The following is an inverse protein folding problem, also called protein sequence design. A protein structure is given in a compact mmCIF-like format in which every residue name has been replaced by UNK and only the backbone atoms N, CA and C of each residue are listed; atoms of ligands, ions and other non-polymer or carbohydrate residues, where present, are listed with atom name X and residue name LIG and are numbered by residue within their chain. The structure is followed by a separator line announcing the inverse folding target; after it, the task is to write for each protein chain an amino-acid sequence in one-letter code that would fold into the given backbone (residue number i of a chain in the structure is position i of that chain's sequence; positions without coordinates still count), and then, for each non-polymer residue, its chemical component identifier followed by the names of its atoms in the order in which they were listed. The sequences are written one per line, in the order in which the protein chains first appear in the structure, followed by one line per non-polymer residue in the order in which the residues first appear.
data_IF_170847903842
#
_entry.id   IF_170847903842
#
_cell.length_a   1.000
_cell.length_b   1.000
_cell.length_c   1.000
_cell.angle_alpha   90.00
_cell.angle_beta   90.00
_cell.angle_gamma   90.00
#
_symmetry.space_group_name_H-M   'P 1'
#
loop_
_entity.id
_entity.type
_entity.pdbx_description
1 polymer ?
#
# COMPACT_ATOMS: atom_id res chain seq x y z
N UNK A 1 16.16 -8.89 3.69
CA UNK A 1 15.45 -7.75 3.77
C UNK A 1 16.09 -6.66 4.93
N UNK A 2 16.84 -6.55 5.95
CA UNK A 2 17.81 -5.61 6.19
C UNK A 2 18.47 -4.92 5.86
N UNK A 3 19.02 -5.38 4.53
CA UNK A 3 20.16 -4.43 3.46
C UNK A 3 19.00 -3.87 3.00
N UNK A 4 17.73 -4.22 2.35
CA UNK A 4 17.28 -4.02 1.69
C UNK A 4 16.17 -2.40 2.14
N UNK A 5 16.04 -2.49 3.54
CA UNK A 5 15.43 -1.59 4.38
C UNK A 5 16.61 -0.55 4.27
N UNK A 6 17.80 -0.68 4.54
CA UNK A 6 19.08 0.38 4.78
C UNK A 6 19.03 1.04 3.46
N UNK A 7 19.12 0.07 2.16
CA UNK A 7 19.07 0.76 1.17
C UNK A 7 18.16 1.76 0.46
N UNK A 8 16.53 0.97 1.09
CA UNK A 8 15.60 2.19 0.59
C UNK A 8 15.74 3.45 1.60
N UNK A 9 15.90 3.35 2.69
CA UNK A 9 16.24 4.79 3.68
C UNK A 9 17.20 5.80 3.08
N UNK A 10 18.70 4.93 2.88
CA UNK A 10 19.32 6.04 2.38
C UNK A 10 19.56 6.39 0.90
N UNK A 11 18.50 5.71 -0.12
CA UNK A 11 18.45 5.91 -1.87
C UNK A 11 16.98 7.31 -1.37
N UNK A 12 16.35 7.08 -0.19
CA UNK A 12 15.63 7.98 -0.23
C UNK A 12 15.92 9.69 0.52
N UNK A 13 16.87 9.25 1.32
CA UNK A 13 17.60 10.57 1.75
C UNK A 13 18.53 10.88 0.67
N UNK A 14 18.70 10.23 -0.10
CA UNK A 14 19.87 10.77 -0.79
C UNK A 14 19.40 11.45 -2.60
N UNK A 15 17.71 11.34 -2.61
CA UNK A 15 16.98 11.71 -3.99
C UNK A 15 15.58 12.67 -3.61
N UNK A 16 15.34 12.52 -2.04
CA UNK A 16 14.32 13.28 -2.16
C UNK A 16 14.13 13.92 -0.66
N UNK A 17 12.93 15.02 0.09
CA UNK A 17 13.22 15.28 1.17
C UNK A 17 12.38 14.76 2.02
N UNK A 18 11.82 13.68 1.61
CA UNK A 18 11.24 12.74 2.56
C UNK A 18 11.71 12.04 3.99
N UNK A 19 11.08 12.73 5.33
CA UNK A 19 11.88 12.23 6.42
C UNK A 19 11.83 10.66 6.78
N UNK A 20 12.81 10.42 6.56
CA UNK A 20 13.25 9.14 6.93
C UNK A 20 14.32 9.14 7.93
N UNK A 21 15.06 8.03 8.71
CA UNK A 21 15.62 8.23 9.55
C UNK A 21 16.74 7.89 9.14
N UNK A 22 18.38 8.94 9.67
CA UNK A 22 19.74 8.78 9.16
C UNK A 22 20.59 7.29 10.25
N UNK A 23 21.00 6.58 8.62
CA UNK A 23 21.40 5.55 9.09
C UNK A 23 22.88 5.71 9.77
N UNK A 24 23.14 5.04 11.09
CA UNK A 24 24.63 5.30 11.47
C UNK A 24 25.40 4.62 11.20
N UNK A 25 25.23 3.41 11.56
CA UNK A 25 25.71 1.80 11.42
C UNK A 25 24.74 0.29 11.06
N UNK A 26 24.88 -0.26 10.46
CA UNK A 26 24.24 -1.25 10.16
C UNK A 26 24.90 -2.48 9.95
N UNK A 27 24.57 -4.11 9.90
CA UNK A 27 25.37 -5.25 10.43
C UNK A 27 24.04 -6.64 9.70
N UNK A 28 24.64 -7.00 8.42
CA UNK A 28 23.64 -7.46 8.43
C UNK A 28 23.81 -9.20 8.73
N UNK A 29 25.59 -9.48 9.01
CA UNK A 29 26.03 -10.77 8.69
C UNK A 29 25.56 -10.88 10.57
N UNK A 30 25.02 -12.15 11.04
CA UNK A 30 24.57 -12.55 12.69
C UNK A 30 26.44 -13.27 13.34
N UNK A 31 27.29 -13.54 12.25
CA UNK A 31 28.61 -13.64 12.74
C UNK A 31 29.38 -12.12 13.23
N UNK A 32 28.80 -11.41 13.84
CA UNK A 32 29.06 -10.32 14.65
C UNK A 32 29.25 -9.92 16.14
N UNK A 33 29.97 -9.18 16.40
CA UNK A 33 29.77 -9.10 18.37
C UNK A 33 28.87 -9.11 19.24
N UNK A 34 27.56 -8.60 18.58
CA UNK A 34 26.58 -8.34 19.10
C UNK A 34 25.18 -9.51 18.45
N UNK A 35 25.96 -10.98 18.11
CA UNK A 35 25.21 -11.88 17.46
C UNK A 35 23.91 -12.13 16.68
N UNK A 36 23.84 -10.98 16.23
CA UNK A 36 22.29 -10.16 15.47
C UNK A 36 22.47 -9.76 14.66
N UNK A 37 22.18 -9.24 13.38
CA UNK A 37 21.82 -8.32 12.84
C UNK A 37 21.08 -7.14 13.30
N UNK A 38 21.51 -6.35 12.52
CA UNK A 38 21.10 -4.87 13.58
C UNK A 38 21.47 -3.32 12.46
N UNK A 39 20.75 -2.55 13.05
CA UNK A 39 20.60 -1.28 12.25
C UNK A 39 20.49 -0.48 13.32
N UNK A 40 21.59 0.85 13.68
CA UNK A 40 22.11 1.95 13.91
C UNK A 40 21.16 3.37 13.46
N UNK A 41 20.18 3.96 13.85
CA UNK A 41 19.55 4.86 12.70
C UNK A 41 19.54 5.98 14.14
N UNK A 42 18.93 7.47 13.74
CA UNK A 42 18.44 8.35 14.20
C UNK A 42 16.81 8.15 14.36
N UNK A 43 17.33 8.44 16.06
CA UNK A 43 15.39 8.68 16.91
C UNK A 43 14.77 10.15 16.26
N UNK A 44 13.87 9.81 15.60
CA UNK A 44 12.95 10.90 15.19
C UNK A 44 12.50 11.32 16.45
N UNK A 45 11.74 12.88 16.51
CA UNK A 45 11.26 13.69 17.18
C UNK A 45 9.65 12.97 17.27
N UNK A 46 9.01 13.43 17.67
CA UNK A 46 7.68 13.10 18.30
C UNK A 46 7.58 11.68 18.76
N UNK A 47 5.73 11.05 18.02
CA UNK A 47 5.08 9.90 18.92
C UNK A 47 4.99 9.62 17.46
N UNK A 48 4.76 7.86 16.77
CA UNK A 48 3.80 7.27 16.13
C UNK A 48 2.26 7.97 16.28
N UNK A 49 1.88 8.25 15.14
CA UNK A 49 0.45 9.11 15.08
C UNK A 49 -0.89 7.80 16.00
N UNK A 50 -0.15 7.06 15.80
CA UNK A 50 -1.01 5.88 16.67
C UNK A 50 -1.15 6.26 18.21
N UNK A 51 0.07 6.72 19.16
CA UNK A 51 0.15 6.81 20.34
C UNK A 51 0.14 8.03 20.43
N UNK A 52 0.15 9.33 19.87
CA UNK A 52 -0.10 10.40 20.33
C UNK A 52 -0.89 10.62 20.12
N UNK A 53 -1.45 12.42 21.23
CA UNK A 53 -2.81 12.46 21.60
C UNK A 53 -3.01 11.47 22.38
N UNK A 54 -2.55 10.78 23.41
CA UNK A 54 -3.02 9.98 24.59
C UNK A 54 -2.82 8.79 24.01
N UNK A 55 -3.15 8.13 22.62
CA UNK A 55 -2.78 6.96 21.99
C UNK A 55 -4.13 5.65 22.11
N UNK A 56 -3.64 4.50 22.24
CA UNK A 56 -4.72 3.82 22.17
C UNK A 56 -5.83 3.45 23.38
N UNK A 57 -5.23 4.19 24.79
CA UNK A 57 -6.14 3.66 25.57
C UNK A 57 -7.06 5.42 25.29
N UNK A 58 -7.09 6.13 24.29
CA UNK A 58 -7.93 7.30 24.35
C UNK A 58 -9.01 7.22 22.78
N UNK A 59 -8.33 7.07 22.14
CA UNK A 59 -8.38 6.94 20.64
C UNK A 59 -8.71 5.64 20.03
N UNK A 60 -8.14 4.56 20.60
CA UNK A 60 -8.13 3.18 19.77
C UNK A 60 -6.93 3.44 18.84
N UNK A 61 -6.10 4.26 18.47
CA UNK A 61 -5.45 4.27 17.47
C UNK A 61 -5.69 5.30 16.34
N UNK A 62 -7.21 5.84 16.55
CA UNK A 62 -7.86 6.56 15.48
C UNK A 62 -7.00 7.65 15.32
N UNK A 63 -6.68 8.05 14.38
CA UNK A 63 -6.43 9.84 14.47
C UNK A 63 -7.76 10.89 15.06
N UNK A 64 -7.53 11.67 15.73
CA UNK A 64 -8.57 12.52 16.71
C UNK A 64 -8.59 13.60 15.44
N UNK A 65 -9.91 13.54 15.36
CA UNK A 65 -11.51 14.36 14.45
C UNK A 65 -10.37 15.60 13.62
N UNK A 66 -9.95 16.51 15.42
CA UNK A 66 -9.31 17.81 15.50
C UNK A 66 -8.37 18.13 14.75
N UNK A 67 -7.23 16.70 14.18
CA UNK A 67 -6.18 16.25 14.18
C UNK A 67 -5.63 16.17 12.57
N UNK A 68 -7.36 15.55 11.77
CA UNK A 68 -7.08 15.28 10.72
C UNK A 68 -6.68 16.02 9.32
N UNK A 69 -7.35 17.02 9.98
CA UNK A 69 -6.94 18.12 8.26
C UNK A 69 -5.21 18.21 8.25
N UNK A 70 -4.89 18.64 9.54
CA UNK A 70 -3.28 18.89 9.57
C UNK A 70 -2.64 17.81 9.06
N UNK A 71 -2.74 16.69 9.59
CA UNK A 71 -2.17 15.01 9.70
C UNK A 71 -2.27 14.60 8.19
N UNK A 72 -3.35 14.30 7.81
CA UNK A 72 -3.43 14.43 5.97
C UNK A 72 -2.81 15.26 5.16
N UNK A 73 -2.43 16.78 5.41
CA UNK A 73 -2.17 17.39 4.66
C UNK A 73 -0.46 17.33 4.53
N UNK A 74 0.08 16.79 5.54
CA UNK A 74 1.36 16.31 5.74
C UNK A 74 1.32 15.31 5.68
N UNK A 75 0.69 14.30 5.66
CA UNK A 75 0.93 13.06 4.54
C UNK A 75 1.35 13.03 3.61
N UNK A 76 0.35 13.50 3.12
CA UNK A 76 -0.04 13.94 1.34
C UNK A 76 0.91 14.38 0.79
N UNK A 77 1.89 15.41 1.80
CA UNK A 77 2.85 15.97 0.82
C UNK A 77 4.46 14.70 1.20
N UNK A 78 4.33 13.76 1.48
CA UNK A 78 4.98 12.58 2.09
C UNK A 78 4.96 11.80 0.49
N UNK A 79 3.66 11.27 0.49
CA UNK A 79 3.09 10.77 -0.02
C UNK A 79 3.31 10.72 -1.30
N UNK A 80 3.21 12.36 -2.13
CA UNK A 80 3.79 12.71 -3.27
C UNK A 80 5.42 12.61 -3.72
N UNK A 81 6.14 12.73 -1.82
CA UNK A 81 7.38 13.18 -2.22
C UNK A 81 8.10 11.24 -2.40
N UNK A 82 6.98 10.41 -1.39
CA UNK A 82 7.32 9.10 -2.48
C UNK A 82 7.73 8.65 -3.39
N UNK A 83 5.85 8.98 -4.27
CA UNK A 83 5.40 7.86 -5.21
C UNK A 83 6.44 9.06 -6.18
N UNK A 84 6.98 10.27 -6.24
CA UNK A 84 8.47 10.91 -7.11
C UNK A 84 9.59 9.66 -7.33
N UNK A 85 9.71 9.22 -6.15
CA UNK A 85 10.91 8.15 -6.58
C UNK A 85 10.38 7.13 -7.27
N UNK A 86 10.90 6.93 -8.57
CA UNK A 86 11.02 5.95 -9.51
C UNK A 86 11.81 5.42 -10.00
N UNK A 87 11.84 3.46 -9.93
CA UNK A 87 12.94 2.94 -10.41
C UNK A 87 12.47 2.70 -12.31
N UNK A 88 13.49 2.42 -12.94
CA UNK A 88 13.11 1.60 -14.14
C UNK A 88 12.54 0.43 -13.99
N UNK A 89 12.62 -0.55 -13.17
CA UNK A 89 12.09 -1.91 -12.66
C UNK A 89 11.22 -1.63 -11.83
N UNK A 90 10.51 -2.61 -11.44
CA UNK A 90 9.53 -3.11 -10.32
C UNK A 90 10.34 -4.25 -9.11
N UNK A 91 10.66 -3.96 -8.25
CA UNK A 91 11.63 -4.50 -7.29
C UNK A 91 12.14 -4.12 -6.10
N UNK A 92 12.46 -4.20 -5.04
CA UNK A 92 12.72 -3.96 -3.59
C UNK A 92 14.32 -3.17 -4.10
N UNK A 93 14.52 -1.75 -3.42
CA UNK A 93 15.50 -1.29 -3.69
C UNK A 93 17.15 -1.57 -3.19
N UNK A 94 17.78 -2.04 -4.08
CA UNK A 94 19.47 -2.76 -3.70
C UNK A 94 20.54 -2.02 -4.02
N UNK A 95 21.51 -1.91 -3.02
CA UNK A 95 22.97 -1.12 -3.18
C UNK A 95 23.32 -1.69 -4.58
N UNK A 96 23.85 -1.51 -5.63
CA UNK A 96 24.67 -2.03 -6.62
C UNK A 96 26.31 -1.95 -6.56
N UNK A 97 27.15 -2.71 -7.10
CA UNK A 97 28.69 -2.86 -7.05
C UNK A 97 29.45 -1.31 -7.11
N UNK A 98 28.78 -0.71 -7.44
CA UNK A 98 29.49 0.56 -7.94
C UNK A 98 28.62 2.01 -7.09
N UNK A 99 28.30 1.82 -6.13
CA UNK A 99 27.87 2.58 -4.72
C UNK A 99 26.23 3.08 -5.31
N UNK A 100 25.95 2.45 -6.47
CA UNK A 100 24.19 3.36 -7.35
C UNK A 100 23.21 2.39 -6.37
N UNK A 101 22.22 2.61 -6.45
CA UNK A 101 20.65 1.79 -6.68
C UNK A 101 19.99 1.08 -8.29
N UNK A 102 19.79 -0.07 -7.26
CA UNK A 102 19.10 -0.95 -8.67
C UNK A 102 17.54 -1.60 -7.88
N UNK A 103 17.07 -2.21 -8.82
CA UNK A 103 16.19 -3.01 -8.37
C UNK A 103 16.25 -4.43 -8.37
N UNK A 104 16.06 -5.28 -6.92
CA UNK A 104 15.88 -6.33 -6.81
C UNK A 104 15.07 -7.32 -6.55
N UNK A 105 14.98 -8.53 -6.53
CA UNK A 105 13.69 -9.26 -6.29
C UNK A 105 12.90 -9.42 -4.81
N UNK A 106 11.67 -9.83 -5.46
CA UNK A 106 10.49 -9.20 -4.32
C UNK A 106 10.56 -10.55 -3.55
N UNK A 107 10.74 -10.82 -2.38
CA UNK A 107 10.91 -11.75 -1.36
C UNK A 107 9.09 -12.45 -2.01
N UNK A 108 8.99 -13.64 -2.44
CA UNK A 108 7.64 -15.17 -2.75
C UNK A 108 7.77 -14.80 -3.99
N UNK A 109 7.81 -13.21 -4.51
CA UNK A 109 7.36 -13.03 -6.00
C UNK A 109 7.91 -13.03 -7.02
N UNK A 110 9.83 -12.94 -6.94
CA UNK A 110 11.24 -12.97 -7.99
C UNK A 110 11.32 -11.61 -8.50
N UNK A 111 11.54 -11.36 -9.22
CA UNK A 111 11.98 -10.45 -10.15
C UNK A 111 13.91 -10.04 -10.20
N UNK A 112 13.88 -8.33 -10.49
CA UNK A 112 13.07 -7.07 -10.80
C UNK A 112 12.38 -8.02 -12.31
N UNK A 113 11.07 -6.51 -12.24
CA UNK A 113 10.51 -6.86 -13.46
C UNK A 113 10.84 -5.67 -14.41
N UNK A 114 10.64 -5.64 -15.60
CA UNK A 114 11.08 -4.71 -16.63
C UNK A 114 9.62 -4.24 -17.21
N UNK A 115 8.65 -4.59 -16.50
CA UNK A 115 7.42 -4.39 -17.06
C UNK A 115 6.23 -4.84 -15.89
N UNK A 116 4.95 -3.98 -15.68
CA UNK A 116 4.16 -4.16 -15.02
C UNK A 116 2.98 -5.85 -15.56
N UNK A 117 3.14 -6.15 -16.51
CA UNK A 117 2.37 -6.85 -16.69
C UNK A 117 3.01 -8.26 -16.51
N UNK A 118 4.62 -8.22 -16.70
CA UNK A 118 5.30 -9.49 -16.01
C UNK A 118 5.16 -9.82 -14.61
N UNK A 119 4.87 -8.34 -13.91
CA UNK A 119 5.16 -8.74 -12.17
C UNK A 119 3.54 -9.25 -11.73
N UNK A 120 2.58 -8.62 -12.49
CA UNK A 120 1.31 -9.01 -12.47
C UNK A 120 0.93 -10.69 -12.56
N UNK A 121 1.77 -11.81 -13.58
CA UNK A 121 1.83 -12.56 -14.33
C UNK A 121 2.76 -13.19 -13.53
N UNK A 122 3.65 -13.04 -12.51
CA UNK A 122 4.63 -13.58 -11.66
C UNK A 122 4.02 -13.54 -10.25
N UNK A 123 2.98 -12.57 -9.89
CA UNK A 123 2.52 -12.10 -8.66
C UNK A 123 1.52 -13.22 -8.64
N UNK A 124 0.26 -13.70 -10.00
CA UNK A 124 -0.60 -14.58 -10.40
C UNK A 124 0.27 -16.26 -10.28
N UNK A 125 1.26 -16.32 -10.31
CA UNK A 125 1.43 -17.50 -10.11
C UNK A 125 2.39 -17.86 -8.85
N UNK A 126 2.65 -17.17 -7.97
CA UNK A 126 3.34 -17.23 -7.10
C UNK A 126 2.15 -16.97 -5.51
N UNK A 127 0.91 -16.47 -6.08
CA UNK A 127 0.43 -16.04 -4.56
C UNK A 127 -0.51 -17.11 -4.08
N UNK A 128 -0.55 -17.33 -2.80
CA UNK A 128 -1.09 -17.90 -2.45
C UNK A 128 -2.92 -17.13 -1.26
N UNK A 129 -3.83 -17.76 -1.44
CA UNK A 129 -4.20 -17.00 -0.12
C UNK A 129 -4.27 -17.98 1.00
N UNK A 130 -4.48 -16.95 2.13
CA UNK A 130 -4.27 -17.07 3.45
C UNK A 130 -5.01 -18.62 3.79
N UNK A 131 -6.25 -18.30 3.76
CA UNK A 131 -7.19 -19.82 4.21
C UNK A 131 -7.76 -20.66 2.85
N UNK A 132 -7.41 -21.75 3.53
CA UNK A 132 -7.69 -22.91 2.70
C UNK A 132 -9.58 -23.25 2.64
N UNK A 133 -10.20 -24.01 1.36
CA UNK A 133 -11.09 -24.18 0.92
C UNK A 133 -12.09 -24.31 2.44
N UNK A 134 -11.83 -24.94 2.97
CA UNK A 134 -12.62 -25.86 4.43
C UNK A 134 -12.70 -25.40 5.18
N UNK A 135 -11.75 -24.06 5.67
CA UNK A 135 -11.57 -22.65 6.45
C UNK A 135 -12.62 -21.39 5.91
N UNK A 136 -12.70 -21.84 4.64
CA UNK A 136 -13.65 -20.25 4.38
C UNK A 136 -15.04 -21.28 4.43
N UNK A 137 -15.34 -22.26 4.06
CA UNK A 137 -16.18 -22.39 3.74
C UNK A 137 -17.32 -22.50 5.32
N UNK A 138 -16.27 -23.07 6.16
CA UNK A 138 -16.98 -22.78 7.48
C UNK A 138 -16.85 -21.54 8.16
N UNK A 139 -16.29 -19.99 7.47
CA UNK A 139 -16.27 -19.08 7.84
C UNK A 139 -17.78 -18.38 7.26
N UNK A 140 -18.09 -19.25 5.97
CA UNK A 140 -19.13 -18.87 5.38
C UNK A 140 -20.74 -18.90 5.73
N UNK A 141 -20.43 -20.14 6.56
CA UNK A 141 -21.52 -20.54 7.42
C UNK A 141 -22.97 -19.55 7.97
N UNK A 142 -24.10 -19.55 7.54
CA UNK A 142 -24.88 -18.46 7.86
C UNK A 142 -24.89 -17.33 6.70
N UNK A 143 -23.90 -16.68 6.18
CA UNK A 143 -23.46 -16.12 5.26
C UNK A 143 -24.68 -16.01 3.88
N UNK A 144 -24.83 -14.43 3.47
CA UNK A 144 -26.47 -14.47 2.86
C UNK A 144 -25.81 -14.87 1.24
N UNK A 145 -24.56 -15.27 0.92
CA UNK A 145 -24.28 -16.20 -0.22
C UNK A 145 -23.38 -17.64 -0.07
N UNK A 146 -23.29 -18.78 -0.98
CA UNK A 146 -23.17 -19.58 -1.11
C UNK A 146 -21.59 -19.82 -0.83
N UNK A 147 -21.13 -20.70 -0.06
CA UNK A 147 -19.64 -20.73 -0.27
C UNK A 147 -18.94 -21.06 -1.20
N UNK A 148 -19.48 -22.08 -1.92
CA UNK A 148 -18.98 -22.62 -3.06
C UNK A 148 -18.86 -21.04 -3.67
N UNK A 149 -19.44 -20.46 -4.11
CA UNK A 149 -19.26 -19.39 -4.87
C UNK A 149 -17.71 -18.45 -4.57
N UNK A 150 -17.85 -18.09 -3.15
CA UNK A 150 -16.97 -17.53 -2.44
C UNK A 150 -15.57 -17.93 -2.71
N UNK A 151 -15.52 -19.33 -2.54
CA UNK A 151 -14.25 -20.22 -2.67
C UNK A 151 -13.91 -19.81 -4.28
N UNK A 152 -14.72 -19.91 -5.13
CA UNK A 152 -14.57 -20.22 -6.63
C UNK A 152 -14.01 -18.45 -7.14
N UNK A 153 -14.84 -17.43 -6.63
CA UNK A 153 -14.24 -16.28 -6.25
C UNK A 153 -12.99 -16.09 -6.07
N UNK A 154 -12.13 -16.65 -4.90
CA UNK A 154 -11.00 -16.59 -4.56
C UNK A 154 -10.21 -17.25 -5.05
N UNK A 155 -10.48 -18.44 -5.76
CA UNK A 155 -9.81 -19.20 -6.68
C UNK A 155 -9.23 -18.90 -7.77
N UNK A 156 -10.41 -18.67 -8.64
CA UNK A 156 -10.10 -18.03 -9.62
C UNK A 156 -9.38 -16.64 -9.95
N UNK A 157 -9.71 -16.01 -8.71
CA UNK A 157 -8.96 -14.12 -9.11
C UNK A 157 -7.48 -14.06 -9.78
N UNK A 158 -6.48 -15.23 -9.25
CA UNK A 158 -5.10 -14.69 -9.63
C UNK A 158 -5.26 -15.37 -11.13
N UNK A 159 -5.74 -16.27 -11.63
CA UNK A 159 -5.84 -16.69 -12.89
C UNK A 159 -6.92 -15.69 -13.94
N UNK A 160 -7.45 -14.99 -13.24
CA UNK A 160 -7.89 -13.48 -13.98
C UNK A 160 -7.04 -12.87 -14.22
N UNK A 161 -6.41 -12.66 -13.19
CA UNK A 161 -5.51 -11.16 -12.89
C UNK A 161 -4.17 -11.42 -14.23
N UNK A 162 -3.37 -12.99 -14.36
CA UNK A 162 -3.11 -13.58 -14.78
C UNK A 162 -3.26 -13.34 -16.97
N UNK A 163 -4.70 -13.63 -16.78
CA UNK A 163 -5.43 -13.33 -18.18
C UNK A 163 -5.42 -12.30 -18.88
N UNK A 164 -5.45 -10.71 -18.00
CA UNK A 164 -5.51 -9.88 -18.32
C UNK A 164 -4.66 -8.90 -18.09
N UNK A 165 -3.10 -9.33 -17.58
CA UNK A 165 -1.99 -8.66 -17.27
C UNK A 165 -1.52 -7.79 -17.98
N UNK A 166 -1.25 -8.17 -19.26
CA UNK A 166 -1.22 -6.78 -21.09
C UNK A 166 -2.20 -5.96 -20.54
N UNK A 167 -3.01 -5.84 -20.34
CA UNK A 167 -4.00 -4.26 -20.20
C UNK A 167 -4.23 -4.04 -18.67
N UNK A 168 -3.89 -4.46 -18.10
CA UNK A 168 -3.94 -4.03 -16.13
C UNK A 168 -3.53 -2.65 -16.14
N UNK A 169 -2.12 -2.41 -16.74
CA UNK A 169 -1.17 -1.41 -16.62
C UNK A 169 -1.50 -0.23 -18.20
N UNK A 170 -1.94 1.07 -17.80
CA UNK A 170 -1.66 2.06 -19.08
C UNK A 170 -0.25 2.49 -18.91
N UNK A 171 0.60 2.23 -18.13
CA UNK A 171 2.20 2.53 -18.14
C UNK A 171 2.81 1.47 -17.51
N UNK A 172 2.73 0.34 -18.58
CA UNK A 172 3.15 -0.98 -18.60
C UNK A 172 5.00 -0.73 -18.49
N UNK A 173 5.85 -0.16 -18.76
CA UNK A 173 7.58 -0.14 -19.12
C UNK A 173 7.77 0.96 -17.96
N UNK A 174 7.26 1.50 -17.12
CA UNK A 174 7.44 2.35 -16.20
C UNK A 174 7.50 3.89 -16.69
N UNK A 175 8.66 4.52 -15.69
CA UNK A 175 8.95 4.31 -14.39
C UNK A 175 7.74 3.99 -13.59
N UNK A 176 8.72 3.29 -12.40
CA UNK A 176 7.47 2.71 -11.61
C UNK A 176 8.40 3.48 -10.35
N UNK A 177 7.15 4.22 -9.36
CA UNK A 177 7.12 4.76 -8.05
C UNK A 177 7.65 3.64 -6.91
N UNK A 178 8.23 3.66 -5.63
CA UNK A 178 8.27 3.55 -4.80
C UNK A 178 6.94 4.10 -3.70
N UNK A 179 6.73 2.18 -3.27
CA UNK A 179 5.58 2.38 -2.25
C UNK A 179 6.58 1.76 -0.87
N UNK A 180 5.55 2.43 0.12
CA UNK A 180 5.29 1.51 1.59
C UNK A 180 4.64 0.44 1.45
N UNK A 181 5.36 -0.57 1.59
CA UNK A 181 3.85 -1.84 2.23
C UNK A 181 2.62 -1.07 2.99
N UNK A 182 3.22 -1.18 4.12
CA UNK A 182 2.33 -0.60 5.40
C UNK A 182 2.28 0.87 5.64
N UNK A 183 2.14 1.57 5.05
CA UNK A 183 1.86 3.47 5.34
C UNK A 183 0.32 3.51 5.72
N UNK A 184 0.89 3.10 7.30
CA UNK A 184 -0.32 3.22 8.28
C UNK A 184 0.20 4.50 9.28
N UNK A 185 -0.89 4.59 10.19
CA UNK A 185 -0.73 5.69 11.55
C UNK A 185 0.70 4.84 12.47
N UNK A 186 0.73 3.77 12.44
CA UNK A 186 1.60 3.19 13.43
C UNK A 186 3.09 3.07 12.60
N UNK A 187 3.30 3.66 11.59
CA UNK A 187 5.21 3.84 10.73
C UNK A 187 5.09 5.17 10.37
N UNK A 188 4.41 6.18 11.08
CA UNK A 188 3.92 7.76 11.04
C UNK A 188 4.18 8.34 11.74
N UNK A 189 5.33 8.86 11.73
CA UNK A 189 6.04 9.84 13.38
C UNK A 189 5.11 11.16 13.11
N UNK A 190 4.70 11.80 13.95
CA UNK A 190 4.17 13.23 14.21
C UNK A 190 4.38 14.36 15.60
N UNK A 191 4.77 15.15 15.45
CA UNK A 191 4.84 16.37 16.07
C UNK A 191 3.34 15.95 16.96
N UNK A 192 3.36 16.53 18.35
CA UNK A 192 2.30 15.71 18.97
C UNK A 192 1.23 17.06 19.32
N UNK A 193 1.86 18.50 19.26
CA UNK A 193 1.25 19.61 18.89
C UNK A 193 0.59 19.80 18.11
N UNK A 194 1.41 19.63 16.27
CA UNK A 194 0.37 20.25 15.48
C UNK A 194 0.05 18.99 14.42
N UNK A 195 0.59 17.77 14.73
CA UNK A 195 0.09 16.56 13.92
C UNK A 195 1.11 16.61 12.26
N UNK A 196 1.95 17.54 12.36
CA UNK A 196 3.02 17.53 11.29
C UNK A 196 3.92 16.00 11.06
N UNK A 197 3.73 15.59 10.35
CA UNK A 197 4.45 14.30 9.96
C UNK A 197 6.13 14.75 10.05
N UNK A 198 6.56 13.94 11.18
CA UNK A 198 8.44 14.61 11.24
C UNK A 198 9.12 13.12 10.91
N UNK A 199 8.33 11.97 10.36
CA UNK A 199 9.03 10.37 10.00
C UNK A 199 8.24 9.88 9.46
N UNK A 200 8.76 8.85 8.57
CA UNK A 200 8.10 8.04 8.03
C UNK A 200 9.20 6.50 8.50
N UNK A 201 8.81 5.48 8.91
CA UNK A 201 9.35 4.77 9.73
C UNK A 201 9.37 2.96 8.81
N UNK A 202 9.80 2.03 9.55
CA UNK A 202 9.94 0.66 8.79
C UNK A 202 9.56 0.47 7.27
N UNK A 203 10.83 0.52 6.69
CA UNK A 203 10.65 0.24 4.91
C UNK A 203 11.19 -0.91 4.84
N UNK A 204 11.27 -1.86 5.62
CA UNK A 204 11.92 -3.46 5.68
C UNK A 204 10.52 -4.22 4.00
N UNK A 205 9.38 -3.97 3.78
CA UNK A 205 8.64 -4.40 2.84
C UNK A 205 8.43 -3.55 1.09
N UNK A 206 9.30 -1.92 1.43
CA UNK A 206 9.53 -1.06 0.55
C UNK A 206 9.87 -1.60 -0.88
N UNK A 207 9.21 -1.63 -1.94
CA UNK A 207 9.66 -1.78 -3.18
C UNK A 207 8.57 -0.91 -4.27
N UNK A 208 9.47 -0.53 -5.65
CA UNK A 208 9.23 0.00 -6.74
C UNK A 208 7.53 -0.61 -7.14
N UNK A 209 6.53 -0.22 -7.37
CA UNK A 209 5.24 -0.92 -7.67
C UNK A 209 4.71 -1.00 -8.99
N UNK A 210 3.72 -1.34 -9.74
CA UNK A 210 3.03 -0.83 -10.67
C UNK A 210 2.24 0.48 -10.23
N UNK A 211 1.97 1.11 -11.10
CA UNK A 211 0.99 2.68 -10.88
C UNK A 211 -0.42 1.73 -10.48
N UNK A 212 -1.01 1.43 -10.94
CA UNK A 212 -2.36 0.79 -10.88
C UNK A 212 -2.12 -0.02 -9.10
N UNK A 213 -1.15 -0.34 -8.69
CA UNK A 213 -1.29 -0.77 -7.04
C UNK A 213 -0.96 0.66 -6.27
N UNK A 214 -0.62 1.70 -6.63
CA UNK A 214 -0.81 3.15 -5.60
C UNK A 214 -2.06 3.00 -5.27
N UNK A 215 -2.08 2.90 -3.71
CA UNK A 215 -3.47 3.38 -3.00
C UNK A 215 -3.41 4.41 -2.07
N UNK A 216 -4.55 4.70 -1.32
CA UNK A 216 -4.44 5.64 -0.18
C UNK A 216 -3.56 4.85 0.74
N UNK A 217 -2.88 5.89 1.90
CA UNK A 217 -2.87 5.78 2.93
C UNK A 217 -3.76 4.45 3.65
N UNK A 218 -3.34 3.80 4.59
CA UNK A 218 -4.19 2.39 5.03
C UNK A 218 -5.49 3.00 5.55
N UNK A 219 -4.97 3.72 6.50
CA UNK A 219 -6.10 4.85 7.68
C UNK A 219 -7.14 5.57 6.34
N UNK A 220 -6.99 5.59 5.47
CA UNK A 220 -8.14 5.91 4.35
C UNK A 220 -8.37 4.66 3.17
N UNK A 221 -8.13 3.47 3.42
CA UNK A 221 -8.54 2.40 2.66
C UNK A 221 -9.75 2.22 2.77
N UNK A 222 -10.29 2.09 1.25
CA UNK A 222 -11.97 1.80 1.54
C UNK A 222 -12.26 0.04 0.13
N UNK A 223 -13.59 -0.46 0.79
CA UNK A 223 -13.23 -1.49 -0.74
C UNK A 223 -14.20 -0.88 -1.54
N UNK A 224 -13.84 -1.51 -2.46
CA UNK A 224 -14.33 -0.94 -3.77
C UNK A 224 -15.80 -1.63 -3.62
N UNK A 225 -16.42 -0.90 -3.87
CA UNK A 225 -18.11 -1.09 -3.83
C UNK A 225 -18.80 -2.71 -4.28
N UNK A 226 -18.13 -2.95 -5.61
CA UNK A 226 -17.55 -4.21 -5.82
C UNK A 226 -17.48 -5.38 -5.58
N UNK A 227 -16.48 -5.36 -4.50
CA UNK A 227 -15.73 -6.28 -4.05
C UNK A 227 -17.35 -6.54 -2.41
N UNK A 228 -17.72 -5.44 -2.45
CA UNK A 228 -18.84 -6.09 -1.07
C UNK A 228 -20.12 -6.01 -2.04
N UNK A 229 -21.15 -6.79 -0.42
CA UNK A 229 -22.64 -7.04 -0.89
C UNK A 229 -23.59 -5.57 -1.32
N UNK A 230 -24.23 -6.07 -2.34
CA UNK A 230 -25.11 -4.81 -2.61
C UNK A 230 -25.71 -4.23 -1.39
N UNK A 231 -26.59 -4.72 -0.69
CA UNK A 231 -27.31 -4.49 0.44
C UNK A 231 -26.71 -3.37 1.58
N UNK A 232 -25.15 -3.28 1.27
CA UNK A 232 -24.80 -2.13 1.95
C UNK A 232 -24.46 -0.45 1.32
N UNK A 233 -25.29 -0.36 0.15
CA UNK A 233 -25.38 1.08 -0.89
C UNK A 233 -26.76 0.88 -0.65
N UNK A 234 -26.83 2.54 -0.90
CA UNK A 234 -28.13 2.88 -1.22
C UNK A 234 -28.89 2.91 -3.04
N UNK A 235 -29.86 3.18 -3.21
CA UNK A 235 -30.08 3.49 -4.69
C UNK A 235 -29.41 4.44 -5.92
N UNK A 236 -28.58 5.35 -4.66
CA UNK A 236 -27.41 6.09 -5.09
C UNK A 236 -26.32 5.15 -5.70
N UNK A 237 -25.99 4.27 -4.99
CA UNK A 237 -24.65 3.37 -4.87
C UNK A 237 -23.88 4.33 -3.72
N UNK A 238 -24.09 5.25 -2.85
CA UNK A 238 -23.19 5.32 -1.74
C UNK A 238 -23.35 4.20 -0.89
N UNK A 239 -22.44 4.02 0.84
CA UNK A 239 -22.43 3.32 1.55
C UNK A 239 -23.57 3.32 2.63
N UNK A 240 -24.39 2.57 3.02
CA UNK A 240 -25.70 3.04 4.25
C UNK A 240 -25.02 3.49 5.71
N UNK A 241 -23.33 3.07 5.88
CA UNK A 241 -23.24 3.54 7.13
C UNK A 241 -22.24 4.74 6.75
N UNK A 242 -22.79 5.65 7.77
CA UNK A 242 -21.94 6.98 7.75
C UNK A 242 -20.46 6.95 8.31
N UNK A 243 -20.16 6.47 8.91
CA UNK A 243 -18.85 5.95 8.78
C UNK A 243 -17.67 5.83 7.37
N UNK A 244 -18.51 4.99 6.36
CA UNK A 244 -17.88 4.42 5.23
C UNK A 244 -18.10 6.07 4.05
N UNK A 245 -19.53 6.61 4.30
CA UNK A 245 -19.81 7.68 3.75
C UNK A 245 -18.17 9.07 4.20
N UNK A 246 -18.21 8.95 5.55
CA UNK A 246 -16.93 9.98 6.18
C UNK A 246 -15.60 9.99 5.41
N UNK A 247 -15.57 8.48 4.57
CA UNK A 247 -14.49 8.10 4.73
C UNK A 247 -14.07 8.70 3.48
N UNK A 248 -15.51 8.01 2.64
CA UNK A 248 -15.41 8.55 0.95
C UNK A 248 -14.91 9.99 0.91
N UNK A 249 -15.85 10.57 2.11
CA UNK A 249 -15.24 12.40 1.68
C UNK A 249 -13.84 12.65 2.32
N UNK A 250 -13.41 12.17 3.16
CA UNK A 250 -12.03 12.29 3.61
C UNK A 250 -11.14 11.43 2.52
N UNK A 251 -11.33 10.58 1.53
CA UNK A 251 -10.58 10.28 0.66
C UNK A 251 -10.76 11.38 -0.53
N UNK A 252 -11.37 12.24 -0.90
CA UNK A 252 -11.92 12.71 -1.90
C UNK A 252 -11.12 14.36 -1.26
N UNK A 253 -11.29 14.53 0.15
CA UNK A 253 -10.22 15.83 0.93
C UNK A 253 -9.03 15.78 0.75
N UNK A 254 -8.05 14.35 0.58
CA UNK A 254 -7.03 13.75 0.89
C UNK A 254 -6.82 14.06 -0.76
N UNK A 255 -7.19 13.31 -1.65
CA UNK A 255 -6.59 13.47 -3.18
C UNK A 255 -6.70 15.75 -3.67
N UNK A 256 -7.65 16.08 -2.61
CA UNK A 256 -7.41 17.58 -3.14
C UNK A 256 -5.40 17.73 -2.44
N UNK A 257 -5.88 17.43 -1.43
CA UNK A 257 -4.45 17.68 -0.71
C UNK A 257 -3.54 16.90 -1.08
N UNK A 258 -3.51 15.88 -2.06
CA UNK A 258 -2.35 15.49 -2.78
C UNK A 258 -2.28 16.44 -4.52
N UNK A 259 -3.02 16.77 -5.09
CA UNK A 259 -2.67 17.71 -5.81
C UNK A 259 -2.73 19.10 -5.38
N UNK A 260 -2.76 19.55 -4.59
CA UNK A 260 -2.00 20.81 -4.03
C UNK A 260 -0.84 20.60 -3.43
N UNK A 261 0.29 19.32 -3.29
CA UNK A 261 1.10 19.13 -3.19
C UNK A 261 2.25 18.59 -4.27
N UNK A 262 1.62 17.91 -5.39
CA UNK A 262 2.20 17.46 -6.26
C UNK A 262 2.94 18.72 -7.08
N UNK A 263 4.34 18.46 -7.55
CA UNK A 263 5.01 19.33 -8.51
C UNK A 263 5.51 18.91 -9.54
N UNK A 264 5.70 17.88 -10.09
CA UNK A 264 6.30 18.00 -11.38
C UNK A 264 5.26 17.25 -12.48
N UNK A 265 4.36 16.50 -11.68
CA UNK A 265 3.42 15.71 -12.06
C UNK A 265 2.26 15.42 -11.53
N UNK A 266 1.07 14.46 -12.19
CA UNK A 266 -0.23 14.48 -11.16
C UNK A 266 -0.49 13.05 -11.26
N UNK A 267 0.62 12.23 -11.28
CA UNK A 267 0.80 10.44 -11.26
C UNK A 267 0.07 9.88 -10.03
N UNK A 268 0.16 10.76 -8.26
CA UNK A 268 -0.33 10.20 -7.24
C UNK A 268 -1.98 10.60 -7.48
N UNK A 269 -2.37 11.61 -7.84
CA UNK A 269 -3.67 12.42 -8.25
C UNK A 269 -4.65 11.44 -9.03
N UNK A 270 -4.19 11.32 -9.90
CA UNK A 270 -4.22 10.51 -10.68
C UNK A 270 -4.83 9.17 -10.54
N UNK A 271 -3.64 8.39 -9.84
CA UNK A 271 -3.78 7.19 -9.38
C UNK A 271 -5.01 6.70 -7.93
N UNK A 272 -5.08 7.67 -7.11
CA UNK A 272 -6.35 7.88 -6.21
C UNK A 272 -7.51 8.28 -6.82
N UNK A 273 -7.66 8.93 -8.20
CA UNK A 273 -8.55 9.39 -8.37
C UNK A 273 -9.65 8.29 -9.48
N UNK A 274 -8.23 7.00 -9.90
CA UNK A 274 -9.04 6.06 -10.41
C UNK A 274 -9.89 5.04 -9.80
N UNK A 275 -10.82 4.55 -10.32
CA UNK A 275 -11.83 3.41 -9.59
C UNK A 275 -11.12 2.11 -9.79
N UNK A 276 -11.04 2.06 -10.85
CA UNK A 276 -10.04 1.04 -11.63
C UNK A 276 -8.77 0.51 -10.74
N UNK A 277 -8.08 1.60 -10.79
CA UNK A 277 -6.42 1.62 -9.68
C UNK A 277 -7.01 1.00 -8.65
N UNK A 278 -8.11 2.06 -8.08
CA UNK A 278 -7.96 1.60 -6.85
C UNK A 278 -8.67 0.29 -6.27
N UNK A 279 -9.78 -0.43 -7.33
CA UNK A 279 -9.88 -1.95 -7.16
C UNK A 279 -8.91 -2.68 -7.48
N UNK A 280 -8.08 -2.64 -8.17
CA UNK A 280 -6.65 -3.38 -8.60
C UNK A 280 -5.99 -3.20 -6.99
N UNK A 281 -5.76 -2.23 -7.03
CA UNK A 281 -4.62 -1.98 -5.49
C UNK A 281 -5.45 -2.70 -4.33
N UNK A 282 -6.57 -2.29 -4.00
CA UNK A 282 -7.66 -3.23 -2.94
C UNK A 282 -7.66 -4.87 -3.19
N UNK A 283 -7.78 -5.35 -4.06
CA UNK A 283 -7.50 -6.57 -4.49
C UNK A 283 -6.82 -7.28 -4.14
N UNK A 284 -5.59 -6.47 -4.58
CA UNK A 284 -3.95 -7.24 -4.52
C UNK A 284 -3.64 -7.35 -2.90
N UNK A 285 -4.16 -6.26 -2.44
CA UNK A 285 -3.78 -6.44 -1.13
C UNK A 285 -4.46 -6.97 -0.30
N UNK A 286 -6.01 -7.31 -0.41
CA UNK A 286 -6.95 -7.85 0.43
C UNK A 286 -6.73 -9.47 0.23
N UNK A 287 -5.98 -9.72 -1.28
CA UNK A 287 -6.26 -11.07 -1.43
C UNK A 287 -4.44 -11.49 -0.76
N UNK A 288 -3.28 -10.73 -0.66
CA UNK A 288 -1.61 -10.93 -0.87
C UNK A 288 -1.59 -10.95 0.63
N UNK A 289 -2.09 -9.43 2.04
CA UNK A 289 -1.15 -9.30 2.92
C UNK A 289 -2.99 -9.88 3.57
N UNK A 290 -4.01 -9.69 3.53
CA UNK A 290 -4.73 -9.65 4.48
C UNK A 290 -5.30 -11.38 4.67
N UNK A 291 -5.23 -11.89 3.39
CA UNK A 291 -6.47 -13.11 2.86
C UNK A 291 -7.69 -12.42 3.49
N UNK A 292 -8.39 -11.96 2.97
CA UNK A 292 -9.83 -11.38 3.05
C UNK A 292 -10.74 -12.06 2.00
N UNK A 293 -11.82 -12.31 2.29
CA UNK A 293 -12.92 -12.99 1.93
C UNK A 293 -13.42 -11.80 1.10
N UNK A 294 -13.99 -12.06 0.03
CA UNK A 294 -14.87 -10.97 -1.04
C UNK A 294 -14.81 -11.41 -2.07
N UNK A 295 -15.79 -10.68 -2.93
CA UNK A 295 -16.04 -10.82 -4.17
C UNK A 295 -15.26 -10.63 -5.83
N UNK A 296 -14.18 -10.92 -5.51
CA UNK A 296 -12.93 -10.70 -6.57
C UNK A 296 -13.34 -11.29 -8.06
N UNK A 297 -14.44 -11.45 -8.40
CA UNK A 297 -14.80 -12.09 -9.52
C UNK A 297 -16.12 -10.96 -9.92
N UNK A 298 -16.41 -10.11 -9.05
CA UNK A 298 -16.81 -9.11 -9.53
C UNK A 298 -16.44 -7.64 -9.17
N UNK A 299 -14.98 -7.70 -8.78
CA UNK A 299 -14.22 -6.73 -9.14
C UNK A 299 -13.43 -6.86 -10.96
N UNK A 300 -13.29 -7.68 -11.05
CA UNK A 300 -12.51 -8.09 -12.32
C UNK A 300 -13.46 -7.99 -12.90
N UNK A 301 -14.77 -7.44 -12.91
CA UNK A 301 -15.71 -7.25 -13.74
C UNK A 301 -15.88 -5.97 -13.88
N UNK A 302 -15.67 -5.04 -12.62
CA UNK A 302 -15.89 -3.77 -12.76
C UNK A 302 -14.28 -3.22 -13.70
N UNK A 303 -13.43 -3.66 -13.27
CA UNK A 303 -11.87 -3.49 -14.11
C UNK A 303 -12.20 -3.38 -15.99
N UNK A 304 -13.02 -4.35 -16.44
CA UNK A 304 -13.29 -4.81 -17.76
C UNK A 304 -14.22 -3.85 -18.33
N UNK A 305 -15.15 -3.51 -17.04
CA UNK A 305 -15.66 -2.57 -18.19
C UNK A 305 -15.49 -0.87 -18.02
N UNK A 306 -14.22 -0.77 -17.51
CA UNK A 306 -13.73 0.75 -17.34
C UNK A 306 -12.81 0.83 -18.87
N UNK A 307 -12.41 0.35 -19.46
CA UNK A 307 -11.57 -0.05 -20.80
C UNK A 307 -12.64 0.58 -21.35
#
# INVERSE_FOLDING_TARGET
MLQNEVATMQFIKEHCSLPVPEIFAYESDEDNPVRTAYILMELLPGSVAMDAAGGYDTHRGVIPKEHRQNFYRSVAKCHVQMTSLRMPKIGTIVRNSEGGYECGPIPGIGGPFDTATAFFEAWADSVKFKWDKETITRMMQGAPIPAEQMVASIENFPSQIKAMASRLSSCNEGPFPLDHDDFLHSNIMVDEDTFDVTGIIDWEGAYTVPHELIGFPEFLSCMPASFDLPQNYDQDGQPVEEFVRERWRERGEYIEMVKSAELQDSLLSACLSSKRNQAIAYCYGAYTSVGKLGLYDQVILEIEREE
#
